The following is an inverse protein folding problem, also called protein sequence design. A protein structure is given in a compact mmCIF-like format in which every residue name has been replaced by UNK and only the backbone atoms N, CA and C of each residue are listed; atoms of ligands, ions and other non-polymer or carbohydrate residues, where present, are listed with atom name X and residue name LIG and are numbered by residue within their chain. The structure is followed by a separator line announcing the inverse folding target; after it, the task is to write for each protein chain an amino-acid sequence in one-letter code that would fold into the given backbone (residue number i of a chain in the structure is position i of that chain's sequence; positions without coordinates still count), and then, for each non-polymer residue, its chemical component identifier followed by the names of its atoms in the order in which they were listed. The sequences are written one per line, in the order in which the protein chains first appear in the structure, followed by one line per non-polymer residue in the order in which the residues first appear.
data_IF_131888056146
#
_entry.id   IF_131888056146
#
_cell.length_a   1.000
_cell.length_b   1.000
_cell.length_c   1.000
_cell.angle_alpha   90.00
_cell.angle_beta   90.00
_cell.angle_gamma   90.00
#
_symmetry.space_group_name_H-M   'P 1'
#
loop_
_entity.id
_entity.type
_entity.pdbx_description
1 polymer ?
#
# COMPACT_ATOMS: atom_id res chain seq x y z
N UNK A 1 -13.03 -7.65 7.19
CA UNK A 1 -12.00 -8.24 7.18
C UNK A 1 -11.21 -8.11 8.20
N UNK A 2 -10.38 -9.35 8.59
CA UNK A 2 -9.52 -9.35 9.90
C UNK A 2 -8.87 -10.57 10.14
N UNK A 3 -7.40 -10.15 10.77
CA UNK A 3 -6.52 -11.49 11.05
C UNK A 3 -6.73 -11.81 12.52
N UNK A 4 -6.56 -13.12 12.17
CA UNK A 4 -6.70 -14.63 12.99
C UNK A 4 -5.44 -15.45 13.02
N UNK A 5 -5.34 -15.58 14.82
CA UNK A 5 -4.23 -16.73 15.06
C UNK A 5 -4.81 -18.15 14.36
N UNK A 6 -3.52 -19.01 14.27
CA UNK A 6 -4.07 -20.36 14.22
C UNK A 6 -4.92 -21.01 14.93
N UNK A 7 -5.40 -20.65 15.60
CA UNK A 7 -5.77 -21.56 17.14
C UNK A 7 -7.23 -20.77 16.34
N UNK A 8 -7.62 -19.61 16.21
CA UNK A 8 -9.26 -19.21 15.91
C UNK A 8 -9.36 -19.87 14.48
N UNK A 9 -8.48 -20.27 13.81
CA UNK A 9 -8.63 -19.96 12.23
C UNK A 9 -9.60 -21.75 12.14
N UNK A 10 -8.09 -22.29 12.98
CA UNK A 10 -8.76 -23.78 13.56
C UNK A 10 -10.27 -24.23 13.83
N UNK A 11 -10.63 -23.28 14.75
CA UNK A 11 -11.97 -23.21 15.33
C UNK A 11 -12.80 -23.14 13.97
N UNK A 12 -12.52 -21.92 13.54
CA UNK A 12 -13.28 -21.76 12.04
C UNK A 12 -13.32 -22.45 11.66
N UNK A 13 -12.22 -23.07 10.65
CA UNK A 13 -12.58 -24.56 10.00
C UNK A 13 -13.49 -25.81 10.55
N UNK A 14 -13.21 -25.81 11.93
CA UNK A 14 -13.87 -26.78 12.59
C UNK A 14 -15.56 -26.35 12.31
N UNK A 15 -15.89 -25.34 12.95
CA UNK A 15 -17.64 -24.96 13.46
C UNK A 15 -18.17 -24.24 12.19
N UNK A 16 -17.42 -23.35 11.56
CA UNK A 16 -17.95 -22.85 10.75
C UNK A 16 -17.83 -21.19 11.16
N UNK A 17 -18.15 -20.55 12.35
CA UNK A 17 -18.02 -19.75 13.50
C UNK A 17 -16.94 -19.36 14.52
N UNK A 18 -16.80 -17.75 14.57
CA UNK A 18 -15.73 -17.69 15.52
C UNK A 18 -16.36 -16.42 15.93
N UNK A 19 -15.33 -16.03 17.10
CA UNK A 19 -16.04 -15.37 18.61
C UNK A 19 -15.39 -13.52 17.76
N UNK A 20 -16.14 -12.47 17.66
CA UNK A 20 -15.54 -11.17 17.51
C UNK A 20 -16.13 -10.35 18.79
N UNK A 21 -15.32 -9.57 19.50
CA UNK A 21 -15.66 -8.51 19.99
C UNK A 21 -15.98 -7.24 19.16
N UNK A 22 -16.98 -6.59 19.57
CA UNK A 22 -17.39 -5.73 18.59
C UNK A 22 -16.12 -4.36 18.41
N UNK A 23 -15.75 -3.96 17.60
CA UNK A 23 -14.74 -2.84 17.73
C UNK A 23 -15.74 -1.72 17.81
N UNK A 24 -15.20 -0.29 18.48
CA UNK A 24 -15.42 1.24 17.98
C UNK A 24 -15.06 1.52 16.72
N UNK A 25 -15.96 2.56 16.11
CA UNK A 25 -15.57 3.33 15.05
C UNK A 25 -14.93 4.48 14.90
N UNK A 26 -13.83 4.64 14.19
CA UNK A 26 -13.48 5.68 13.72
C UNK A 26 -14.08 6.62 11.89
N UNK A 27 -14.54 7.53 12.06
CA UNK A 27 -14.82 7.75 10.87
C UNK A 27 -13.42 9.12 10.24
N UNK A 28 -13.23 8.17 8.62
CA UNK A 28 -12.22 9.10 7.92
C UNK A 28 -13.77 9.70 7.03
N UNK A 29 -13.34 10.42 6.49
CA UNK A 29 -14.37 11.43 5.96
C UNK A 29 -13.27 11.69 4.94
N UNK A 30 -12.84 11.08 3.21
CA UNK A 30 -12.42 11.65 2.78
C UNK A 30 -12.89 12.67 1.59
N UNK A 31 -12.26 13.81 1.10
CA UNK A 31 -13.13 14.99 0.31
C UNK A 31 -12.05 15.39 -0.55
N UNK A 32 -12.29 15.83 -2.16
CA UNK A 32 -12.20 16.63 -2.62
C UNK A 32 -11.53 15.45 -3.90
N UNK A 33 -9.90 15.60 -4.44
CA UNK A 33 -9.75 14.91 -5.32
C UNK A 33 -8.16 14.45 -5.27
N UNK A 34 -7.71 13.88 -5.09
CA UNK A 34 -6.09 13.36 -4.89
C UNK A 34 -5.40 14.27 -6.22
N UNK A 35 -4.07 14.40 -5.66
CA UNK A 35 -3.24 15.02 -6.31
C UNK A 35 -2.37 14.20 -7.44
N UNK A 36 -1.46 14.84 -8.39
CA UNK A 36 -1.09 13.91 -9.43
C UNK A 36 0.00 12.89 -8.45
N UNK A 37 0.19 12.28 -8.95
CA UNK A 37 1.14 10.75 -8.46
C UNK A 37 0.46 10.51 -6.84
N UNK A 38 -0.20 11.18 -6.43
CA UNK A 38 -0.88 10.46 -5.09
C UNK A 38 -1.83 9.13 -4.89
N UNK A 39 -1.63 7.91 -4.93
CA UNK A 39 -2.60 6.87 -4.37
C UNK A 39 -2.90 6.48 -3.66
N UNK A 40 -3.86 5.56 -3.26
CA UNK A 40 -4.29 5.39 -1.63
C UNK A 40 -3.39 4.87 -1.08
N UNK A 41 -2.27 4.26 -1.11
CA UNK A 41 -0.76 4.37 -0.24
C UNK A 41 -0.30 5.34 0.23
N UNK A 42 -0.36 6.63 -0.29
CA UNK A 42 0.06 7.89 0.22
C UNK A 42 -1.00 8.81 1.05
N UNK A 43 -2.23 7.91 0.49
CA UNK A 43 -3.15 8.50 1.62
C UNK A 43 -3.38 7.99 2.77
N UNK A 44 -3.16 6.60 3.38
CA UNK A 44 -2.87 5.92 3.87
C UNK A 44 -2.09 5.81 4.87
N UNK A 45 -0.83 6.26 4.24
CA UNK A 45 0.06 6.74 4.69
C UNK A 45 0.40 8.29 5.59
N UNK A 46 -0.45 8.87 5.30
CA UNK A 46 -0.73 10.28 6.17
C UNK A 46 -1.21 9.76 6.62
N UNK A 47 -2.46 9.39 6.93
CA UNK A 47 -3.12 9.08 8.01
C UNK A 47 -2.46 8.65 9.03
N UNK A 48 -1.85 7.21 8.80
CA UNK A 48 -0.94 6.44 9.98
C UNK A 48 -0.25 7.43 10.43
N UNK A 49 0.26 8.32 9.66
CA UNK A 49 1.35 9.62 10.40
C UNK A 49 0.57 10.42 11.50
N UNK A 50 -0.45 10.61 10.67
CA UNK A 50 -1.46 11.52 11.93
C UNK A 50 -2.00 11.06 13.40
N UNK A 51 -2.33 9.77 12.79
CA UNK A 51 -2.96 8.70 14.29
C UNK A 51 -1.63 8.65 14.77
N UNK A 52 -0.94 8.15 14.42
CA UNK A 52 0.45 6.78 14.72
C UNK A 52 0.07 5.50 14.77
N UNK A 53 0.71 4.53 15.40
CA UNK A 53 1.05 3.06 15.05
C UNK A 53 -0.15 2.62 15.78
N UNK A 54 -0.53 3.51 17.20
CA UNK A 54 -1.79 3.00 18.42
C UNK A 54 -2.59 4.01 17.87
N UNK A 55 -3.49 4.55 16.98
CA UNK A 55 -3.90 5.67 16.83
C UNK A 55 -5.32 4.50 16.97
N UNK A 56 -5.62 3.97 16.36
CA UNK A 56 -6.92 2.89 15.88
C UNK A 56 -6.72 1.89 16.91
N UNK A 57 -6.44 1.54 17.86
CA UNK A 57 -6.03 0.12 18.32
C UNK A 57 -7.14 -0.25 18.98
N UNK A 58 -7.53 -1.07 18.49
CA UNK A 58 -8.82 -2.09 18.56
C UNK A 58 -9.92 -1.51 17.97
N UNK A 59 -9.98 -0.64 16.85
CA UNK A 59 -11.29 0.44 16.39
C UNK A 59 -11.10 -0.37 14.73
N UNK A 60 -12.34 -0.20 14.52
CA UNK A 60 -12.61 -0.06 12.77
C UNK A 60 -12.03 1.39 12.46
N UNK A 61 -10.70 1.42 10.73
CA UNK A 61 -11.03 2.70 10.69
C UNK A 61 -12.01 2.62 8.95
N UNK A 62 -13.35 3.50 9.13
CA UNK A 62 -14.18 3.95 8.03
C UNK A 62 -13.88 4.80 7.64
N UNK A 63 -13.83 4.37 6.20
CA UNK A 63 -13.74 5.89 5.06
C UNK A 63 -14.61 5.99 4.69
N UNK A 64 -14.99 6.40 4.12
CA UNK A 64 -16.43 7.65 3.84
C UNK A 64 -16.08 8.78 3.24
N UNK A 65 -17.43 9.24 2.68
CA UNK A 65 -16.93 10.68 1.86
C UNK A 65 -16.81 11.10 0.43
N UNK A 66 -17.39 11.81 -0.24
CA UNK A 66 -17.31 12.51 -1.71
C UNK A 66 -15.80 12.01 -2.56
N UNK A 67 -14.47 11.76 -1.77
CA UNK A 67 -13.38 11.78 -2.42
C UNK A 67 -13.52 10.03 -2.56
N UNK A 68 -14.40 9.45 -1.82
CA UNK A 68 -14.16 7.87 -2.56
C UNK A 68 -14.43 7.68 -4.09
N UNK A 69 -15.20 8.61 -4.81
CA UNK A 69 -15.37 8.53 -6.25
C UNK A 69 -14.07 8.82 -7.20
N UNK A 70 -13.00 9.37 -6.37
CA UNK A 70 -11.81 9.53 -7.14
C UNK A 70 -10.97 8.19 -7.16
N UNK A 71 -10.85 7.41 -5.65
CA UNK A 71 -10.56 6.45 -5.58
C UNK A 71 -10.79 5.29 -6.43
N UNK A 72 -9.70 4.55 -6.80
CA UNK A 72 -9.92 3.19 -7.24
C UNK A 72 -10.12 1.84 -6.24
N UNK A 73 -10.22 1.07 -7.28
CA UNK A 73 -10.50 -0.41 -6.07
C UNK A 73 -8.88 -0.68 -5.08
N UNK A 74 -7.83 -0.39 -6.43
CA UNK A 74 -6.98 -0.69 -5.58
C UNK A 74 -6.18 0.02 -4.78
N UNK A 75 -6.76 1.80 -4.71
CA UNK A 75 -6.45 2.84 -3.79
C UNK A 75 -7.45 1.90 -2.52
N UNK A 76 -8.40 1.52 -2.59
CA UNK A 76 -8.78 1.37 -1.58
C UNK A 76 -8.56 0.12 -0.67
N UNK A 77 -7.98 -1.60 -1.47
CA UNK A 77 -7.02 -1.93 -0.77
C UNK A 77 -5.75 -2.10 -0.68
N UNK A 78 -5.42 -1.00 -1.13
CA UNK A 78 -3.71 -0.41 -0.52
C UNK A 78 -3.90 0.04 0.88
N UNK A 79 -5.07 1.03 1.01
CA UNK A 79 -5.75 2.03 2.37
C UNK A 79 -6.13 0.47 3.58
N UNK A 80 -6.90 -0.25 2.65
CA UNK A 80 -7.51 -1.13 3.90
C UNK A 80 -6.66 -2.09 4.42
N UNK A 81 -5.69 -2.40 3.67
CA UNK A 81 -4.72 -3.67 3.88
C UNK A 81 -3.90 -3.01 4.83
N UNK A 82 -3.16 -1.23 5.04
CA UNK A 82 -2.58 -1.04 6.02
C UNK A 82 -3.68 -0.12 7.19
N UNK A 83 -4.67 -0.97 7.53
CA UNK A 83 -4.92 0.06 8.44
C UNK A 83 -4.97 -0.38 9.79
N UNK A 84 -4.24 -1.84 9.53
CA UNK A 84 -3.62 -2.79 11.20
C UNK A 84 -2.33 -2.12 11.07
N UNK A 85 -1.26 -1.37 10.61
CA UNK A 85 -0.44 -0.28 11.01
C UNK A 85 -0.68 0.55 11.19
N UNK A 86 -1.73 1.19 12.06
CA UNK A 86 -2.48 2.28 12.53
C UNK A 86 -2.86 1.47 14.09
N UNK A 87 -3.17 -0.09 14.25
CA UNK A 87 -3.89 -1.12 15.15
C UNK A 87 -4.79 -1.23 14.86
N UNK A 88 -5.46 -0.70 14.05
CA UNK A 88 -6.72 -1.16 13.38
C UNK A 88 -7.39 -2.32 13.48
N UNK A 89 -8.40 -2.84 13.91
CA UNK A 89 -8.67 -4.50 13.82
C UNK A 89 -9.73 -4.99 12.32
N UNK A 90 -9.60 -3.39 11.57
CA UNK A 90 -9.79 -3.72 10.17
C UNK A 90 -10.07 -2.14 9.45
N UNK A 91 -9.42 -2.32 8.26
CA UNK A 91 -9.87 -1.12 7.46
C UNK A 91 -11.48 -1.19 6.92
N UNK A 92 -12.53 -0.65 6.36
CA UNK A 92 -13.76 -0.82 5.25
C UNK A 92 -13.78 0.63 4.91
N UNK A 93 -14.41 0.29 4.02
CA UNK A 93 -15.38 1.62 2.75
C UNK A 93 -16.86 1.53 2.56
N UNK A 94 -17.30 2.06 2.66
CA UNK A 94 -18.59 2.04 1.96
C UNK A 94 -18.79 1.86 0.46
N UNK A 95 -19.71 0.98 0.02
CA UNK A 95 -20.39 0.28 -0.48
C UNK A 95 -20.93 0.98 -2.16
N UNK A 96 -19.42 1.47 -2.65
CA UNK A 96 -20.21 2.58 -4.00
C UNK A 96 -20.49 1.58 -5.41
N UNK A 97 -20.70 2.16 -6.48
CA UNK A 97 -21.00 1.51 -7.75
C UNK A 97 -19.56 0.94 -8.44
N UNK A 98 -18.58 1.40 -8.14
CA UNK A 98 -16.92 0.84 -8.41
C UNK A 98 -17.01 -0.26 -7.79
N UNK A 99 -17.30 -0.73 -6.54
CA UNK A 99 -17.40 -1.62 -5.54
C UNK A 99 -18.00 -2.82 -6.37
N UNK A 100 -19.36 -2.43 -6.43
CA UNK A 100 -20.12 -3.30 -6.56
C UNK A 100 -19.56 -3.49 -8.25
N UNK A 101 -19.25 -3.00 -9.38
CA UNK A 101 -18.97 -3.46 -10.68
C UNK A 101 -17.26 -4.71 -9.94
N UNK A 102 -16.71 -4.41 -9.30
CA UNK A 102 -15.60 -5.26 -9.14
C UNK A 102 -16.03 -6.34 -8.31
N UNK A 103 -17.11 -6.09 -7.44
CA UNK A 103 -17.31 -7.39 -7.23
C UNK A 103 -18.15 -8.37 -8.32
N UNK A 104 -19.08 -7.66 -8.96
CA UNK A 104 -19.74 -8.35 -10.37
C UNK A 104 -18.34 -9.29 -11.59
N UNK A 105 -17.71 -8.50 -11.36
CA UNK A 105 -16.15 -8.92 -12.31
C UNK A 105 -15.40 -10.44 -11.64
N UNK A 106 -15.52 -10.05 -10.43
CA UNK A 106 -14.70 -10.81 -9.48
C UNK A 106 -15.54 -12.02 -8.91
N UNK A 107 -16.94 -11.93 -8.67
CA UNK A 107 -17.97 -12.69 -7.90
C UNK A 107 -18.99 -13.33 -8.65
N UNK A 108 -19.19 -14.59 -8.37
CA UNK A 108 -21.11 -14.90 -8.98
C UNK A 108 -21.70 -14.95 -7.37
N UNK A 109 -21.20 -14.93 -6.18
CA UNK A 109 -21.87 -15.21 -5.00
C UNK A 109 -22.66 -14.15 -4.94
N UNK A 110 -23.98 -14.56 -4.27
CA UNK A 110 -25.02 -13.08 -3.73
C UNK A 110 -24.45 -12.78 -3.02
N UNK A 111 -24.59 -11.56 -2.60
CA UNK A 111 -23.84 -10.63 -1.78
C UNK A 111 -24.90 -9.64 -1.02
N UNK A 112 -24.94 -9.20 0.41
CA UNK A 112 -25.89 -7.73 0.58
C UNK A 112 -24.80 -6.84 1.14
N UNK A 113 -25.79 -5.74 0.46
CA UNK A 113 -25.42 -4.35 0.89
C UNK A 113 -24.85 -3.75 2.18
N UNK A 114 -24.16 -3.87 3.21
CA UNK A 114 -24.95 -3.03 4.25
C UNK A 114 -23.85 -1.13 4.00
N UNK A 115 -24.96 -0.32 5.15
CA UNK A 115 -24.28 0.84 5.07
C UNK A 115 -24.56 1.36 6.81
N UNK A 116 -23.65 1.89 6.81
CA UNK A 116 -23.85 2.59 8.45
C UNK A 116 -24.82 3.51 8.06
N UNK A 117 -25.73 3.09 9.36
CA UNK A 117 -27.06 4.01 9.46
C UNK A 117 -26.62 5.65 9.37
N UNK A 118 -27.50 6.37 9.38
CA UNK A 118 -27.81 7.76 9.80
C UNK A 118 -27.32 8.70 10.51
N UNK A 119 -27.44 8.19 11.80
CA UNK A 119 -27.26 8.21 12.95
C UNK A 119 -26.05 7.12 14.03
N UNK A 120 -25.47 6.72 13.05
CA UNK A 120 -24.61 6.08 13.56
C UNK A 120 -23.26 6.68 14.51
N UNK A 121 -22.77 5.77 15.62
CA UNK A 121 -22.36 6.66 16.75
C UNK A 121 -20.80 6.34 16.18
N UNK A 122 -19.63 7.10 16.68
CA UNK A 122 -18.49 7.23 16.24
C UNK A 122 -17.42 7.62 17.44
N UNK A 123 -16.49 7.04 17.80
CA UNK A 123 -15.75 7.14 19.14
C UNK A 123 -15.06 8.68 18.43
N UNK A 124 -14.41 8.61 16.77
CA UNK A 124 -13.74 9.82 16.47
C UNK A 124 -14.17 10.38 15.32
N UNK A 125 -13.99 11.58 14.71
CA UNK A 125 -13.95 11.76 13.09
C UNK A 125 -12.99 12.56 12.51
N UNK A 126 -12.34 11.99 11.01
CA UNK A 126 -11.16 12.56 10.86
C UNK A 126 -12.06 13.33 9.45
N UNK A 127 -11.40 14.62 9.19
CA UNK A 127 -12.25 14.63 7.79
C UNK A 127 -10.64 15.58 7.08
N UNK A 128 -10.27 14.47 5.83
CA UNK A 128 -9.16 14.38 5.23
C UNK A 128 -9.46 15.21 3.47
N UNK A 129 -8.85 16.03 3.47
CA UNK A 129 -9.11 16.91 1.98
C UNK A 129 -7.89 16.14 1.19
N UNK A 130 -8.32 15.39 0.21
CA UNK A 130 -7.29 14.69 -0.51
C UNK A 130 -6.68 15.47 -1.47
N UNK A 131 -7.27 16.63 -1.23
CA UNK A 131 -5.99 18.08 -2.94
C UNK A 131 -4.98 18.46 -2.03
N UNK A 132 -4.95 17.97 -0.80
CA UNK A 132 -4.13 18.54 -0.03
C UNK A 132 -2.71 17.39 0.28
N UNK A 133 -3.41 16.40 0.26
CA UNK A 133 -2.35 15.41 0.52
C UNK A 133 -1.64 15.40 -0.45
N UNK A 134 -0.20 14.97 0.28
CA UNK A 134 1.10 14.86 -1.05
C UNK A 134 1.57 13.61 -0.85
N UNK A 135 2.71 13.26 -2.04
CA UNK A 135 2.91 11.98 -2.24
C UNK A 135 4.12 11.72 -0.62
N UNK A 136 3.66 10.67 -0.09
CA UNK A 136 4.04 10.45 1.46
C UNK A 136 4.77 9.35 1.75
N UNK A 137 6.22 9.40 2.37
CA UNK A 137 7.18 8.49 3.00
C UNK A 137 7.08 8.32 4.46
N UNK A 138 7.17 6.65 4.21
CA UNK A 138 7.27 6.17 5.87
C UNK A 138 8.81 5.88 6.40
N UNK A 139 9.14 6.80 6.90
CA UNK A 139 11.08 6.65 7.27
C UNK A 139 10.58 5.56 8.30
N UNK A 140 12.24 4.47 8.12
CA UNK A 140 12.14 3.74 9.52
C UNK A 140 12.05 3.92 11.05
N UNK A 141 11.92 3.41 11.93
CA UNK A 141 11.41 1.92 11.94
C UNK A 141 10.18 1.58 12.14
N UNK A 142 9.31 2.98 11.59
CA UNK A 142 7.69 2.75 11.84
C UNK A 142 6.87 3.31 10.97
N UNK A 143 5.41 2.76 10.38
CA UNK A 143 5.10 3.36 9.46
C UNK A 143 4.38 5.08 9.78
N UNK A 144 4.26 5.26 10.71
CA UNK A 144 3.90 6.33 11.75
C UNK A 144 4.73 7.21 11.04
N UNK A 145 6.11 7.25 10.77
CA UNK A 145 7.22 7.96 11.12
C UNK A 145 7.32 8.70 9.16
N UNK A 146 5.92 9.18 8.73
CA UNK A 146 5.66 9.28 7.26
C UNK A 146 6.20 10.87 7.33
N UNK A 147 6.77 11.21 6.10
CA UNK A 147 6.99 12.75 6.06
C UNK A 147 6.64 13.05 4.32
N UNK A 148 6.34 14.01 4.19
CA UNK A 148 6.08 14.11 2.36
C UNK A 148 6.92 14.17 1.72
N UNK A 149 6.42 14.19 0.28
CA UNK A 149 7.95 14.11 -0.42
C UNK A 149 9.14 15.56 -0.61
N UNK A 150 8.20 16.72 -0.06
CA UNK A 150 8.65 17.68 -0.53
C UNK A 150 9.61 17.87 1.97
N UNK A 151 9.61 17.09 2.33
CA UNK A 151 10.54 16.75 3.32
C UNK A 151 11.54 15.37 3.97
N UNK A 152 11.34 14.57 2.51
CA UNK A 152 12.13 13.88 2.75
C UNK A 152 13.89 14.19 2.90
N UNK A 153 14.87 15.25 2.27
CA UNK A 153 15.64 15.26 2.20
C UNK A 153 16.67 14.81 1.12
N UNK A 154 18.23 14.81 1.47
CA UNK A 154 18.44 13.39 0.03
C UNK A 154 19.25 12.13 0.75
N UNK A 155 18.31 11.15 0.32
CA UNK A 155 18.46 10.19 0.79
C UNK A 155 18.68 9.24 -0.24
N UNK A 156 20.38 8.40 -0.14
CA UNK A 156 20.76 7.58 -1.03
C UNK A 156 20.21 5.88 -0.38
N UNK A 157 20.15 5.12 -1.75
CA UNK A 157 19.23 4.08 -1.24
C UNK A 157 19.73 2.95 -2.19
N UNK A 158 20.16 1.45 -2.27
CA UNK A 158 20.57 1.13 -3.08
C UNK A 158 19.44 -0.13 -3.62
N UNK A 159 18.10 -0.29 -2.98
CA UNK A 159 17.42 -1.14 -3.59
C UNK A 159 15.43 -0.50 -3.89
N UNK A 160 15.32 -0.47 -4.93
CA UNK A 160 13.82 -0.17 -4.95
C UNK A 160 12.79 -2.32 -4.65
N UNK A 161 11.97 -1.84 -4.29
CA UNK A 161 11.08 -2.99 -4.19
C UNK A 161 9.51 -2.89 -4.54
N UNK A 162 9.21 -2.69 -5.89
CA UNK A 162 7.39 -2.25 -6.13
C UNK A 162 6.77 -4.01 -6.73
N UNK A 163 6.01 -3.84 -5.76
CA UNK A 163 5.03 -4.64 -5.43
C UNK A 163 4.77 -5.73 -4.41
N UNK A 164 3.71 -5.73 -4.00
CA UNK A 164 3.22 -6.52 -2.55
C UNK A 164 2.33 -6.71 -2.83
N UNK A 165 1.24 -7.17 -1.16
CA UNK A 165 -0.08 -7.24 -1.29
C UNK A 165 -0.87 -5.90 -1.34
N UNK A 166 0.12 -4.65 -0.94
CA UNK A 166 -0.21 -3.40 -0.64
C UNK A 166 -0.32 -2.88 -1.71
N UNK A 167 0.90 -2.66 -2.71
CA UNK A 167 0.84 -1.86 -3.99
C UNK A 167 1.74 -3.05 -5.04
N UNK A 168 1.33 -3.85 -5.82
CA UNK A 168 1.46 -4.82 -6.60
C UNK A 168 0.17 -5.30 -7.79
N UNK A 169 -0.57 -4.80 -7.77
CA UNK A 169 -2.07 -4.38 -9.02
C UNK A 169 -1.84 -4.12 -10.06
N UNK A 170 -2.40 -4.12 -11.21
CA UNK A 170 -2.15 -3.49 -12.66
C UNK A 170 -2.12 -2.07 -12.61
N UNK A 171 -2.95 -1.41 -11.60
CA UNK A 171 -2.90 0.11 -11.91
C UNK A 171 -1.62 0.56 -10.88
N UNK A 172 -0.83 -0.18 -9.95
CA UNK A 172 0.10 -0.15 -9.08
C UNK A 172 1.37 -0.51 -10.65
N UNK A 173 1.60 -1.28 -11.23
CA UNK A 173 2.40 -2.07 -12.17
C UNK A 173 2.55 -0.67 -13.45
N UNK A 174 1.40 -0.56 -13.74
CA UNK A 174 1.22 0.85 -14.83
C UNK A 174 1.77 1.76 -14.45
N UNK A 175 1.49 2.70 -13.12
CA UNK A 175 2.29 3.39 -12.91
C UNK A 175 3.46 3.42 -12.07
N UNK A 176 4.04 2.47 -12.47
CA UNK A 176 5.14 2.46 -11.78
C UNK A 176 6.21 2.87 -13.46
N UNK A 177 5.56 1.80 -14.64
CA UNK A 177 6.02 1.59 -15.99
C UNK A 177 5.88 2.88 -16.43
N UNK A 178 4.78 4.14 -15.99
CA UNK A 178 4.69 5.67 -17.01
C UNK A 178 5.77 6.10 -16.28
N UNK A 179 6.40 6.04 -14.98
CA UNK A 179 7.67 6.53 -14.45
C UNK A 179 9.06 5.80 -15.01
N UNK A 180 9.28 5.04 -15.40
CA UNK A 180 10.23 3.87 -15.60
C UNK A 180 10.52 3.92 -17.44
N UNK A 181 9.60 4.57 -18.31
CA UNK A 181 9.16 4.11 -19.44
C UNK A 181 10.13 5.23 -19.94
N UNK A 182 11.65 4.91 -20.90
CA UNK A 182 12.46 5.30 -21.56
C UNK A 182 13.30 6.24 -20.47
N UNK A 183 13.76 5.77 -19.40
CA UNK A 183 14.23 5.81 -18.27
C UNK A 183 15.46 4.88 -18.46
N UNK A 184 16.74 4.87 -17.07
CA UNK A 184 17.18 3.44 -16.89
C UNK A 184 17.51 3.64 -15.71
N UNK A 185 17.25 2.94 -14.14
CA UNK A 185 17.60 2.50 -12.79
C UNK A 185 18.62 3.30 -13.29
N UNK A 186 18.94 3.79 -11.76
CA UNK A 186 20.43 4.07 -11.45
C UNK A 186 21.75 2.52 -11.21
N UNK A 187 22.77 2.76 -11.74
CA UNK A 187 23.80 1.43 -11.64
C UNK A 187 23.93 1.31 -10.56
N UNK A 188 23.81 1.84 -9.07
CA UNK A 188 23.86 1.39 -8.12
C UNK A 188 22.78 0.82 -7.02
N UNK A 189 21.65 1.06 -7.66
CA UNK A 189 20.03 0.57 -7.46
C UNK A 189 20.23 -0.85 -7.84
N UNK A 190 19.26 -1.43 -6.68
CA UNK A 190 18.78 -2.61 -7.78
C UNK A 190 17.15 -2.81 -7.77
N UNK A 191 16.69 -2.10 -8.63
CA UNK A 191 15.00 -2.30 -8.92
C UNK A 191 14.47 -3.46 -8.96
N UNK A 192 13.69 -4.15 -8.70
CA UNK A 192 12.76 -5.44 -8.41
C UNK A 192 11.31 -5.65 -8.75
N UNK A 193 10.67 -5.76 -9.14
CA UNK A 193 9.28 -5.64 -9.92
C UNK A 193 8.82 -6.95 -9.56
N UNK A 194 7.34 -7.00 -8.58
CA UNK A 194 6.83 -8.26 -8.17
C UNK A 194 5.83 -8.01 -8.10
N UNK A 195 4.87 -8.22 -9.46
CA UNK A 195 3.44 -8.16 -9.48
C UNK A 195 2.87 -9.20 -8.63
N UNK A 196 1.47 -8.71 -8.22
CA UNK A 196 0.74 -9.13 -6.88
C UNK A 196 0.57 -10.66 -6.72
N UNK A 197 -0.29 -10.94 -8.44
CA UNK A 197 -0.75 -12.59 -8.70
C UNK A 197 -0.26 -12.87 -9.76
N UNK A 198 -0.49 -14.23 -10.34
CA UNK A 198 -0.27 -14.75 -11.40
C UNK A 198 -1.03 -13.97 -12.71
N UNK A 199 -2.36 -13.80 -12.21
CA UNK A 199 -3.32 -13.33 -13.40
C UNK A 199 -2.56 -11.28 -13.55
N UNK A 200 -2.08 -10.56 -12.40
CA UNK A 200 -1.43 -9.19 -12.70
C UNK A 200 -0.21 -9.49 -13.86
N UNK A 201 0.40 -10.83 -13.28
CA UNK A 201 1.90 -10.76 -13.95
C UNK A 201 1.47 -11.26 -15.10
N UNK A 202 0.76 -12.06 -15.51
CA UNK A 202 0.52 -11.86 -17.01
C UNK A 202 -0.16 -11.02 -17.87
N UNK A 203 -0.64 -10.07 -17.21
CA UNK A 203 -1.81 -8.58 -17.55
C UNK A 203 -0.82 -7.88 -17.92
N UNK A 204 0.47 -8.02 -17.08
CA UNK A 204 1.74 -6.78 -17.04
C UNK A 204 2.14 -7.40 -18.47
N UNK A 205 2.52 -8.42 -18.56
CA UNK A 205 3.09 -9.35 -20.14
C UNK A 205 2.34 -8.74 -21.02
N UNK A 206 1.12 -8.66 -21.23
CA UNK A 206 0.02 -8.41 -22.55
C UNK A 206 0.01 -7.34 -22.71
N UNK A 207 0.09 -6.11 -22.01
CA UNK A 207 0.49 -5.33 -21.82
C UNK A 207 1.24 -4.47 -22.19
N UNK A 208 2.84 -4.95 -22.03
CA UNK A 208 3.95 -4.72 -22.35
C UNK A 208 4.23 -3.91 -21.36
N UNK A 209 4.34 -4.55 -20.35
CA UNK A 209 4.66 -3.20 -19.08
C UNK A 209 6.37 -4.17 -18.66
N UNK A 210 5.95 -5.72 -18.81
CA UNK A 210 7.64 -6.19 -19.04
C UNK A 210 9.19 -6.03 -19.98
N UNK A 211 8.31 -5.14 -21.12
CA UNK A 211 9.86 -4.80 -21.79
C UNK A 211 10.02 -3.03 -21.31
N UNK A 212 9.16 -2.25 -20.33
CA UNK A 212 9.57 -1.13 -20.05
C UNK A 212 10.17 -1.31 -19.02
N UNK A 213 10.23 -2.19 -17.61
CA UNK A 213 10.76 -2.73 -16.82
C UNK A 213 12.16 -3.22 -17.19
N UNK A 214 11.99 -4.23 -17.97
CA UNK A 214 13.72 -4.78 -18.39
C UNK A 214 14.32 -3.61 -19.14
N UNK A 215 13.79 -3.15 -20.17
CA UNK A 215 14.32 -1.91 -20.62
C UNK A 215 15.18 -0.65 -19.38
N UNK A 216 14.14 -0.67 -18.58
CA UNK A 216 15.26 0.13 -17.48
C UNK A 216 16.05 -0.38 -16.60
N UNK A 217 16.32 -1.58 -17.29
CA UNK A 217 17.20 -2.31 -16.37
C UNK A 217 16.86 -3.21 -14.48
N UNK A 218 15.56 -2.98 -14.52
CA UNK A 218 14.73 -3.64 -13.20
C UNK A 218 14.66 -5.15 -13.93
N UNK A 219 14.73 -5.92 -12.25
CA UNK A 219 14.27 -7.51 -12.27
C UNK A 219 13.09 -7.64 -12.32
N UNK A 220 12.48 -8.52 -13.30
CA UNK A 220 11.09 -8.93 -12.82
C UNK A 220 10.55 -10.39 -12.32
N UNK A 221 10.43 -10.80 -11.14
CA UNK A 221 10.21 -11.43 -10.27
C UNK A 221 8.62 -12.12 -10.48
N UNK A 222 8.13 -13.64 -10.45
CA UNK A 222 7.64 -14.06 -10.48
C UNK A 222 6.82 -13.50 -8.79
N UNK A 223 5.41 -13.74 -9.01
CA UNK A 223 4.36 -12.93 -7.56
C UNK A 223 5.17 -13.96 -6.35
N UNK A 224 5.67 -12.92 -5.33
CA UNK A 224 6.27 -13.65 -4.59
C UNK A 224 5.54 -12.68 -2.68
N UNK A 225 5.29 -12.69 -1.69
CA UNK A 225 5.56 -12.21 -0.31
C UNK A 225 7.23 -11.95 0.14
N UNK A 226 8.04 -12.64 -0.61
CA UNK A 226 9.61 -12.68 0.02
C UNK A 226 9.94 -11.71 0.69
N UNK A 227 10.26 -10.48 -0.54
CA UNK A 227 10.72 -9.05 0.27
C UNK A 227 10.35 -8.82 1.68
N UNK A 228 8.74 -9.10 1.60
CA UNK A 228 7.88 -8.43 3.00
C UNK A 228 8.17 -9.10 4.17
N UNK A 229 8.88 -10.34 4.62
CA UNK A 229 8.77 -11.25 5.59
C UNK A 229 10.86 -11.09 5.93
N UNK A 230 11.41 -10.94 4.76
CA UNK A 230 12.85 -11.02 4.64
C UNK A 230 13.20 -12.56 4.13
N UNK A 231 12.49 -12.91 3.47
CA UNK A 231 12.67 -14.56 3.19
C UNK A 231 13.21 -15.00 1.78
N UNK A 232 13.01 -14.28 0.85
CA UNK A 232 13.20 -14.46 -0.28
C UNK A 232 13.05 -13.30 -1.45
N UNK A 233 14.37 -13.02 -2.58
CA UNK A 233 14.26 -11.90 -3.53
C UNK A 233 14.21 -10.91 -2.48
N UNK A 234 15.53 -9.91 -3.37
CA UNK A 234 15.41 -8.39 -2.64
C UNK A 234 15.90 -8.27 -0.78
N UNK A 235 16.53 -9.04 -0.24
CA UNK A 235 16.97 -8.95 0.73
C UNK A 235 18.05 -8.36 1.10
N UNK A 236 18.52 -7.24 2.26
CA UNK A 236 18.79 -6.16 2.64
C UNK A 236 19.87 -6.56 3.06
N UNK A 237 20.98 -6.39 3.18
CA UNK A 237 22.35 -6.38 3.35
C UNK A 237 22.19 -5.11 4.63
N UNK A 238 23.86 -5.83 5.34
CA UNK A 238 23.95 -4.55 6.42
C UNK A 238 23.93 -3.05 5.89
N UNK A 239 23.75 -2.03 6.35
CA UNK A 239 23.33 -0.59 6.22
C UNK A 239 22.79 -0.40 4.67
N UNK A 240 22.14 -1.56 4.42
CA UNK A 240 21.52 -0.84 2.92
C UNK A 240 20.09 -0.23 3.20
N UNK A 241 19.98 0.42 2.26
CA UNK A 241 18.94 1.33 2.31
C UNK A 241 17.42 0.79 1.00
N UNK A 242 16.70 0.63 0.93
CA UNK A 242 15.19 0.53 0.69
C UNK A 242 14.46 1.42 0.45
N UNK A 243 14.11 1.50 -0.90
CA UNK A 243 12.59 1.92 -0.73
C UNK A 243 11.51 1.23 -1.67
N UNK A 244 10.37 0.46 -0.81
CA UNK A 244 9.79 -0.31 -0.84
C UNK A 244 7.89 -0.17 -0.76
N UNK A 245 7.44 -0.55 -2.28
CA UNK A 245 5.99 -0.38 -1.94
C UNK A 245 4.94 -1.78 -1.09
N UNK A 246 5.80 -2.33 0.13
CA UNK A 246 5.21 -2.92 0.88
C UNK A 246 4.41 -2.29 2.33
N UNK A 247 3.97 -2.84 3.25
CA UNK A 247 3.09 -2.50 4.38
C UNK A 247 3.89 -1.99 5.46
N UNK A 248 5.37 -2.66 5.38
CA UNK A 248 5.99 -2.85 7.01
C UNK A 248 7.50 -2.39 6.81
N UNK A 249 8.18 -1.79 7.44
CA UNK A 249 9.47 -1.03 8.01
C UNK A 249 10.23 -1.35 8.96
N UNK A 250 9.84 -2.49 9.98
CA UNK A 250 10.20 -2.73 10.99
C UNK A 250 12.27 -2.72 10.86
N UNK A 251 12.71 -2.71 12.25
CA UNK A 251 14.25 -3.24 12.02
C UNK A 251 14.06 -5.07 11.49
N UNK A 252 14.95 -5.12 10.69
CA UNK A 252 15.55 -6.48 10.38
C UNK A 252 14.34 -7.02 9.33
N UNK A 253 12.95 -6.40 8.61
CA UNK A 253 11.72 -6.61 8.08
C UNK A 253 12.26 -7.08 6.89
N UNK A 254 13.19 -6.91 6.41
CA UNK A 254 13.65 -6.95 4.75
C UNK A 254 14.90 -7.87 4.44
N UNK A 255 15.55 -8.38 6.06
CA UNK A 255 16.66 -9.09 5.85
C UNK A 255 17.55 -8.28 6.89
N UNK A 256 18.91 -8.02 6.85
CA UNK A 256 19.71 -7.71 8.07
C UNK A 256 19.02 -6.44 8.82
N UNK A 257 18.70 -6.78 10.12
CA UNK A 257 18.70 -6.04 10.99
C UNK A 257 19.45 -3.92 11.36
N UNK A 258 20.65 -4.31 10.63
CA UNK A 258 20.85 -2.58 9.92
C UNK A 258 20.57 -2.35 9.04
N UNK A 259 19.80 -2.89 8.33
CA UNK A 259 19.18 -2.15 6.67
C UNK A 259 17.91 -1.74 7.43
N UNK A 260 17.86 -0.39 6.30
CA UNK A 260 16.82 0.59 6.48
C UNK A 260 15.50 0.32 5.00
N UNK A 261 14.44 -0.02 5.65
CA UNK A 261 13.33 0.47 4.82
C UNK A 261 12.44 1.89 4.56
N UNK A 262 12.02 2.55 3.91
CA UNK A 262 11.18 3.37 3.39
C UNK A 262 9.59 2.87 2.84
N UNK A 263 8.90 3.20 3.33
CA UNK A 263 7.63 2.80 2.60
C UNK A 263 7.24 4.26 1.68
N UNK A 264 6.84 3.32 0.37
CA UNK A 264 6.57 4.66 -0.99
C UNK A 264 5.01 4.29 -1.78
N UNK A 265 4.38 5.00 -2.34
CA UNK A 265 3.93 4.28 -3.53
C UNK A 265 4.65 3.96 -5.05
N UNK A 266 4.22 3.42 -5.41
CA UNK A 266 4.85 2.73 -6.40
C UNK A 266 5.04 3.68 -7.28
N UNK A 267 4.65 5.14 -8.04
CA UNK A 267 5.37 6.09 -8.71
C UNK A 267 6.51 6.83 -7.75
N UNK A 268 6.74 7.10 -6.73
CA UNK A 268 8.09 7.51 -5.86
C UNK A 268 9.14 6.46 -5.85
N UNK A 269 8.20 5.28 -5.84
CA UNK A 269 9.21 3.83 -5.85
C UNK A 269 10.21 3.94 -6.98
N UNK A 270 9.68 3.88 -8.04
CA UNK A 270 10.14 4.13 -9.32
C UNK A 270 10.80 5.44 -9.74
N UNK A 271 10.72 6.09 -9.23
CA UNK A 271 11.02 7.79 -9.29
C UNK A 271 12.60 7.59 -8.65
N UNK A 272 12.42 7.16 -7.28
CA UNK A 272 13.79 6.79 -6.66
C UNK A 272 14.70 5.74 -6.94
N UNK A 273 14.05 4.44 -8.04
CA UNK A 273 14.90 3.87 -8.82
C UNK A 273 15.71 4.55 -9.53
N UNK A 274 15.25 5.12 -10.48
CA UNK A 274 15.80 5.86 -11.33
C UNK A 274 17.32 7.35 -10.81
N UNK A 275 16.77 7.82 -9.94
CA UNK A 275 17.08 8.96 -9.01
C UNK A 275 18.79 8.29 -8.22
N UNK A 276 18.49 7.14 -8.05
CA UNK A 276 19.86 7.27 -6.81
C UNK A 276 18.96 7.42 -5.55
N UNK A 277 17.75 8.06 -5.12
CA UNK A 277 17.77 8.50 -3.70
C UNK A 277 16.57 8.21 -3.79
N UNK A 278 15.76 9.08 -2.82
CA UNK A 278 14.00 9.16 -2.35
C UNK A 278 13.91 10.30 -3.74
N UNK A 279 13.10 10.41 -4.52
CA UNK A 279 12.84 11.32 -5.29
C UNK A 279 11.06 11.16 -6.04
N UNK A 280 10.58 12.08 -6.27
CA UNK A 280 9.24 12.53 -6.70
C UNK A 280 9.55 12.26 -8.54
N UNK A 281 8.48 11.32 -9.23
CA UNK A 281 8.71 11.74 -10.74
C UNK A 281 8.65 12.87 -11.34
N UNK A 282 8.23 13.98 -10.62
CA UNK A 282 8.33 15.16 -11.05
C UNK A 282 9.45 16.15 -10.99
N UNK A 283 10.54 15.54 -10.92
CA UNK A 283 12.16 15.71 -10.57
C UNK A 283 12.75 15.06 -11.81
N UNK A 284 12.27 14.19 -12.37
CA UNK A 284 13.07 13.04 -13.56
C UNK A 284 12.50 13.88 -15.44
#
# INVERSE_FOLDING_TARGET
STGIGSTDMAAGMATGEAWFKVPEAIRFVLTGKPGRWVSGKDIILHIIGMIGVDGALYKSMEFTGDGLKHLSMDDRFSMANMAIEAGAKNGIFDVDEKTIEYVKEHSTKPYKVYKADEDAEYCCEYVIDLSTVKPTVAFPHLPSNARTIDKVGDIRIDQVVIGSCTNGRIEDMRAAAQVLKGRTVHPDVRCIIIPATQKIWKQSMDEGLFDIFIEAGAAVSTPTCGPCLGGHMGILAKGERAVATTNRNFVGRMGHPESEVYLASPAIAAASAVAGRIASPDEL
#
